data_IF_760090827764
#
_entry.id   IF_760090827764
#
_cell.length_a   1.000
_cell.length_b   1.000
_cell.length_c   1.000
_cell.angle_alpha   90.00
_cell.angle_beta   90.00
_cell.angle_gamma   90.00
#
_symmetry.space_group_name_H-M   'P 1'
#
loop_
_entity.id
_entity.type
_entity.pdbx_description
1 polymer ?
#
# COMPACT_ATOMS: atom_id res chain seq x y z
N UNK A 1 -14.29 -9.34 -15.32
CA UNK A 1 -14.16 -9.48 -13.83
C UNK A 1 -13.72 -10.96 -13.15
N UNK A 2 -14.15 -12.14 -13.14
CA UNK A 2 -13.61 -12.92 -12.69
C UNK A 2 -11.51 -13.30 -12.75
N UNK A 3 -11.51 -13.18 -14.34
CA UNK A 3 -9.61 -13.32 -13.90
C UNK A 3 -9.17 -12.27 -13.75
N UNK A 4 -9.55 -11.14 -13.35
CA UNK A 4 -8.65 -10.27 -12.32
C UNK A 4 -8.85 -10.36 -11.01
N UNK A 5 -10.27 -11.19 -10.64
CA UNK A 5 -10.07 -11.40 -9.26
C UNK A 5 -9.02 -12.57 -8.81
N UNK A 6 -8.59 -13.33 -9.49
CA UNK A 6 -7.76 -14.88 -9.25
C UNK A 6 -6.14 -14.18 -9.55
N UNK A 7 -6.08 -13.30 -10.48
CA UNK A 7 -4.62 -12.51 -10.91
C UNK A 7 -4.35 -12.19 -9.31
N UNK A 8 -5.89 -11.27 -8.53
CA UNK A 8 -5.72 -10.45 -7.30
C UNK A 8 -5.51 -11.13 -5.99
N UNK A 9 -5.84 -12.68 -6.29
CA UNK A 9 -5.80 -14.02 -5.21
C UNK A 9 -4.67 -14.14 -5.45
N UNK A 10 -3.93 -14.39 -6.49
CA UNK A 10 -2.81 -15.45 -6.31
C UNK A 10 -1.65 -14.53 -5.99
N UNK A 11 -1.86 -12.87 -6.13
CA UNK A 11 -0.59 -12.12 -6.03
C UNK A 11 -1.04 -12.26 -4.62
N UNK A 12 -2.14 -11.56 -3.82
CA UNK A 12 -2.40 -11.89 -2.46
C UNK A 12 -2.07 -12.49 -1.27
N UNK A 13 -2.37 -14.75 -1.83
CA UNK A 13 -1.21 -15.28 -1.50
C UNK A 13 -0.23 -15.67 -1.46
N UNK A 14 0.59 -15.19 -2.26
CA UNK A 14 1.97 -14.89 -2.49
C UNK A 14 2.66 -13.94 -1.31
N UNK A 15 2.05 -12.72 -1.08
CA UNK A 15 1.91 -12.04 -0.37
C UNK A 15 1.54 -12.24 0.96
N UNK A 16 0.93 -13.38 1.26
CA UNK A 16 0.58 -13.46 2.58
C UNK A 16 1.73 -14.70 3.01
N UNK A 17 1.88 -15.47 2.41
CA UNK A 17 3.40 -15.81 2.35
C UNK A 17 4.40 -15.54 2.75
N UNK A 18 4.65 -14.30 2.39
CA UNK A 18 5.65 -13.07 3.26
C UNK A 18 5.50 -12.72 4.77
N UNK A 19 4.35 -13.04 4.91
CA UNK A 19 4.25 -12.10 6.37
C UNK A 19 4.19 -13.28 7.95
N UNK A 20 4.78 -12.77 8.86
CA UNK A 20 4.56 -13.80 10.28
C UNK A 20 3.48 -13.19 11.18
N UNK A 21 3.23 -14.00 12.23
CA UNK A 21 2.87 -13.88 12.79
C UNK A 21 3.06 -12.89 13.74
N UNK A 22 2.69 -11.58 14.17
CA UNK A 22 2.45 -10.29 14.94
C UNK A 22 3.14 -9.17 14.04
N UNK A 23 3.30 -9.59 12.93
CA UNK A 23 3.49 -8.51 11.66
C UNK A 23 2.94 -7.05 11.95
N UNK A 24 3.80 -6.20 11.96
CA UNK A 24 2.94 -4.57 11.53
C UNK A 24 3.36 -4.13 10.15
N UNK A 25 2.18 -3.63 9.14
CA UNK A 25 2.30 -3.42 8.02
C UNK A 25 2.02 -2.43 7.72
N UNK A 26 2.86 -1.51 7.18
CA UNK A 26 2.59 -0.04 6.79
C UNK A 26 2.05 -0.20 4.99
N UNK A 27 0.73 0.52 4.92
CA UNK A 27 0.89 0.55 3.52
C UNK A 27 0.56 1.82 3.21
N UNK A 28 0.73 2.82 2.03
CA UNK A 28 0.28 3.16 1.48
C UNK A 28 -0.78 3.58 0.37
N UNK A 29 -2.07 4.34 0.27
CA UNK A 29 -3.14 4.84 -0.73
C UNK A 29 -3.97 3.12 -0.69
N UNK A 30 -4.87 3.10 -1.56
CA UNK A 30 -5.57 2.00 -1.79
C UNK A 30 -4.75 0.59 -2.71
N UNK A 31 -4.67 -0.06 -1.99
CA UNK A 31 -3.38 -1.05 -2.61
C UNK A 31 -4.12 -2.45 -3.39
N UNK A 32 -5.48 -2.19 -3.06
CA UNK A 32 -6.20 -2.82 -4.50
C UNK A 32 -6.65 -4.78 -3.81
N UNK A 33 -7.44 -5.15 -4.66
CA UNK A 33 -7.84 -6.43 -4.26
C UNK A 33 -6.51 -7.21 -3.57
N UNK A 34 -5.78 -7.14 -4.29
CA UNK A 34 -4.63 -8.46 -3.56
C UNK A 34 -4.52 -7.92 -2.07
N UNK A 35 -4.04 -6.60 -1.24
CA UNK A 35 -3.97 -6.31 -0.41
C UNK A 35 -4.71 -6.97 0.73
N UNK A 36 -6.49 -6.83 -0.07
CA UNK A 36 -7.49 -7.46 0.41
C UNK A 36 -7.50 -9.01 0.70
N UNK A 37 -7.09 -9.78 -0.28
CA UNK A 37 -6.88 -11.34 -0.35
C UNK A 37 -5.58 -11.70 0.55
N UNK A 38 -4.43 -10.86 0.88
CA UNK A 38 -3.37 -10.73 1.42
C UNK A 38 -3.60 -11.05 3.06
N UNK A 39 -4.50 -9.67 3.48
CA UNK A 39 -5.08 -9.97 4.70
C UNK A 39 -5.96 -11.17 5.17
N UNK A 40 -6.90 -11.18 4.10
CA UNK A 40 -7.64 -12.53 4.56
C UNK A 40 -7.09 -13.96 4.30
N UNK A 41 -6.08 -14.44 3.87
CA UNK A 41 -5.42 -15.11 3.66
C UNK A 41 -4.42 -14.92 4.98
N UNK A 42 -3.78 -14.53 5.15
CA UNK A 42 -3.21 -14.07 6.30
C UNK A 42 -3.89 -14.76 7.59
N UNK A 43 -5.00 -14.28 7.80
CA UNK A 43 -5.71 -14.12 9.25
C UNK A 43 -6.48 -16.16 8.61
N UNK A 44 -6.77 -16.47 7.64
CA UNK A 44 -7.35 -17.43 7.84
C UNK A 44 -6.32 -18.71 8.12
N UNK A 45 -4.85 -18.41 7.75
CA UNK A 45 -3.59 -19.12 8.63
C UNK A 45 -3.46 -18.92 10.00
N UNK A 46 -4.26 -18.23 10.14
CA UNK A 46 -3.75 -17.71 12.09
C UNK A 46 -3.26 -16.75 12.61
N UNK A 47 -2.36 -15.94 11.17
CA UNK A 47 -1.84 -14.84 11.83
C UNK A 47 -2.28 -13.54 12.26
N UNK A 48 -1.71 -12.90 13.53
CA UNK A 48 -2.04 -11.89 14.13
C UNK A 48 -1.44 -10.74 13.35
N UNK A 49 -1.78 -9.81 12.42
CA UNK A 49 -1.21 -9.03 11.65
C UNK A 49 -2.21 -7.54 12.21
N UNK A 50 -1.20 -7.05 12.02
CA UNK A 50 -2.01 -4.98 12.14
C UNK A 50 -1.54 -4.55 10.63
N UNK A 51 -2.82 -3.71 10.26
CA UNK A 51 -2.44 -2.51 8.74
C UNK A 51 -2.41 -1.53 9.92
N UNK A 52 -1.04 -0.79 8.81
CA UNK A 52 -1.50 0.69 9.09
C UNK A 52 -0.69 1.14 7.97
N UNK A 53 -2.22 1.63 7.60
CA UNK A 53 -2.20 2.78 6.46
C UNK A 53 -1.98 4.29 6.88
N UNK A 54 -1.10 4.76 5.89
CA UNK A 54 -1.31 6.36 5.91
C UNK A 54 -2.72 7.04 5.48
N UNK A 55 -3.28 7.89 5.65
CA UNK A 55 -4.15 8.72 5.73
C UNK A 55 -4.07 8.85 3.94
N UNK A 56 -3.07 9.44 3.25
CA UNK A 56 -3.09 9.65 1.63
C UNK A 56 -3.47 10.39 1.32
N UNK A 57 -3.24 11.76 1.72
CA UNK A 57 -4.30 13.02 1.23
C UNK A 57 -3.51 13.31 0.05
N UNK A 58 -4.22 14.29 -1.12
CA UNK A 58 -5.19 14.74 -0.34
C UNK A 58 -6.97 13.78 -0.75
N UNK A 59 -6.92 13.25 -1.17
CA UNK A 59 -8.29 11.81 -1.66
C UNK A 59 -8.64 10.85 -0.48
N UNK A 60 -7.55 10.72 0.62
CA UNK A 60 -7.44 10.11 1.96
C UNK A 60 -8.16 8.41 1.63
N UNK A 61 -7.51 8.12 0.19
CA UNK A 61 -7.87 6.87 0.11
C UNK A 61 -7.29 5.58 1.21
N UNK A 62 -6.22 5.76 2.10
CA UNK A 62 -5.66 5.00 2.93
C UNK A 62 -6.30 4.85 3.92
N UNK A 63 -6.91 6.29 4.48
CA UNK A 63 -8.19 6.72 5.67
C UNK A 63 -9.77 6.02 5.34
N UNK A 64 -9.95 6.79 3.90
CA UNK A 64 -11.82 5.85 3.91
C UNK A 64 -11.58 4.36 2.90
N UNK A 65 -10.68 4.10 2.09
CA UNK A 65 -11.16 2.77 1.91
C UNK A 65 -10.01 1.97 2.37
N UNK A 66 -8.66 2.22 2.41
CA UNK A 66 -7.86 1.05 2.60
C UNK A 66 -8.03 0.29 4.33
N UNK A 67 -8.25 1.30 5.08
CA UNK A 67 -8.50 1.25 6.66
C UNK A 67 -10.10 0.31 7.12
N UNK A 68 -10.92 1.04 5.85
CA UNK A 68 -12.32 0.83 6.22
C UNK A 68 -12.44 -0.53 6.21
N UNK A 69 -11.99 -1.30 4.97
CA UNK A 69 -11.45 -2.60 4.14
C UNK A 69 -11.32 -3.45 5.36
N UNK A 70 -9.83 -3.10 5.78
CA UNK A 70 -9.52 -3.84 6.66
C UNK A 70 -10.13 -3.82 8.14
N UNK A 71 -11.05 -2.98 8.57
CA UNK A 71 -11.29 -2.59 9.54
C UNK A 71 -13.01 -3.63 9.22
N UNK A 72 -13.14 -3.58 8.43
CA UNK A 72 -14.42 -5.01 7.73
C UNK A 72 -14.17 -6.25 8.12
N UNK A 73 -13.23 -6.26 7.76
CA UNK A 73 -12.12 -7.97 7.41
C UNK A 73 -11.97 -8.34 8.95
N UNK A 74 -12.01 -7.58 10.59
CA UNK A 74 -11.61 -7.64 11.27
C UNK A 74 -10.32 -8.04 11.60
N UNK A 75 -9.27 -6.93 10.78
CA UNK A 75 -7.70 -6.94 10.78
C UNK A 75 -7.72 -5.49 11.49
N UNK A 76 -6.72 -5.54 13.17
CA UNK A 76 -6.16 -4.31 13.43
C UNK A 76 -5.72 -3.44 12.92
N UNK A 77 -6.49 -2.07 12.68
CA UNK A 77 -6.06 -1.36 11.96
C UNK A 77 -5.23 -0.15 13.06
N UNK A 78 -4.60 0.49 12.53
CA UNK A 78 -3.55 1.46 13.06
C UNK A 78 -3.45 2.69 11.90
N UNK A 79 -4.67 3.49 11.88
CA UNK A 79 -4.71 5.21 10.79
C UNK A 79 -3.11 5.59 10.76
N UNK A 80 -2.46 6.61 10.50
CA UNK A 80 -1.78 7.82 10.88
C UNK A 80 -1.76 8.55 9.64
N UNK A 81 -0.87 9.63 10.00
CA UNK A 81 -0.80 10.64 8.66
C UNK A 81 0.58 10.25 7.98
N UNK A 82 0.45 10.83 6.75
CA UNK A 82 1.99 10.60 6.12
C UNK A 82 3.05 10.87 6.38
N UNK A 83 3.24 11.83 7.03
CA UNK A 83 4.56 12.24 8.29
C UNK A 83 5.17 11.04 8.90
N UNK A 84 4.56 9.93 9.02
CA UNK A 84 4.22 9.80 10.29
C UNK A 84 5.73 8.01 9.93
N UNK A 85 5.12 7.76 8.80
CA UNK A 85 6.06 6.51 7.88
C UNK A 85 7.34 6.25 9.14
N UNK A 86 8.13 7.17 8.26
CA UNK A 86 9.54 7.06 9.29
C UNK A 86 9.81 7.09 10.24
N UNK A 87 9.21 7.95 10.76
CA UNK A 87 9.43 8.16 12.65
C UNK A 87 8.96 6.12 13.58
N UNK A 88 7.61 5.71 12.61
CA UNK A 88 7.47 4.57 13.35
C UNK A 88 8.62 3.55 12.80
N UNK A 89 9.21 3.72 11.85
CA UNK A 89 10.30 2.84 11.16
C UNK A 89 11.01 3.47 12.22
N UNK A 90 11.66 4.16 12.61
CA UNK A 90 13.08 4.48 13.75
C UNK A 90 12.79 3.80 15.12
N UNK A 91 11.36 3.52 15.55
CA UNK A 91 10.87 3.01 16.58
C UNK A 91 10.88 1.43 15.91
N UNK A 92 11.14 1.23 15.42
CA UNK A 92 10.86 -0.86 15.29
C UNK A 92 9.02 -0.67 15.07
N UNK A 93 8.34 -0.02 14.45
CA UNK A 93 6.88 -0.30 14.72
C UNK A 93 6.63 -0.71 13.68
N UNK A 94 7.29 -0.88 12.49
CA UNK A 94 6.87 -1.46 11.03
C UNK A 94 7.62 -2.61 10.78
N UNK A 95 7.18 -3.71 10.24
CA UNK A 95 7.81 -4.63 10.01
C UNK A 95 8.27 -4.98 8.63
N UNK A 96 7.01 -4.15 7.61
CA UNK A 96 7.17 -4.75 6.22
C UNK A 96 6.03 -3.43 5.66
N UNK A 97 6.86 -2.71 4.54
CA UNK A 97 6.09 -1.87 4.14
C UNK A 97 5.89 -2.49 2.56
N UNK A 98 4.12 -2.51 2.48
CA UNK A 98 3.41 -3.16 1.19
C UNK A 98 2.73 -1.99 0.57
N UNK A 99 2.89 -2.07 -0.74
CA UNK A 99 1.93 -1.08 -1.44
C UNK A 99 1.57 -2.09 -2.79
N UNK A 100 0.77 -1.74 -3.19
CA UNK A 100 0.34 -1.51 -5.14
C UNK A 100 1.12 -0.74 -5.87
N UNK A 101 0.92 -0.78 -7.46
CA UNK A 101 1.73 0.06 -8.20
C UNK A 101 0.74 0.34 -9.28
N UNK A 102 0.36 1.87 -9.58
CA UNK A 102 -0.34 2.13 -10.38
C UNK A 102 0.67 1.76 -12.29
N UNK A 103 1.58 1.58 -11.98
CA UNK A 103 2.49 1.19 -13.35
C UNK A 103 3.68 0.52 -12.99
N UNK A 104 3.88 -0.68 -13.76
CA UNK A 104 5.68 -1.12 -13.38
C UNK A 104 5.97 -1.19 -15.09
N UNK A 105 6.85 -0.83 -14.93
CA UNK A 105 7.67 -0.79 -16.17
C UNK A 105 8.63 -2.01 -16.76
N UNK A 106 9.54 -1.82 -17.89
CA UNK A 106 10.06 -3.43 -18.64
C UNK A 106 11.00 -3.34 -17.40
N UNK A 107 11.96 -1.94 -17.05
CA UNK A 107 12.82 -1.93 -16.11
C UNK A 107 13.02 -1.78 -14.93
N UNK A 108 11.71 -2.80 -14.47
CA UNK A 108 11.43 -2.72 -13.31
C UNK A 108 11.36 -1.53 -12.16
N UNK A 109 10.89 -0.15 -12.81
CA UNK A 109 10.69 0.42 -12.04
C UNK A 109 9.51 0.59 -11.27
N UNK A 110 8.67 1.11 -10.44
CA UNK A 110 7.18 1.31 -9.95
C UNK A 110 6.82 2.60 -10.09
N UNK A 111 5.49 2.81 -10.36
CA UNK A 111 5.14 4.27 -9.55
C UNK A 111 3.75 3.76 -8.94
N UNK A 112 2.98 4.50 -8.24
CA UNK A 112 2.42 4.76 -6.94
C UNK A 112 1.71 6.09 -6.69
N UNK A 113 0.78 6.03 -5.68
CA UNK A 113 0.48 7.61 -5.17
C UNK A 113 1.53 8.24 -4.66
N UNK A 114 2.10 9.60 -4.61
CA UNK A 114 2.91 10.80 -4.05
C UNK A 114 2.79 10.14 -2.88
N UNK A 115 4.09 9.95 -2.28
CA UNK A 115 4.28 9.74 -0.44
C UNK A 115 4.86 8.06 -0.84
N UNK A 116 4.49 7.45 -1.81
CA UNK A 116 5.39 5.82 -1.87
C UNK A 116 6.27 6.17 -2.10
N UNK A 117 7.53 7.03 -2.81
CA UNK A 117 8.59 7.02 -2.81
C UNK A 117 9.71 7.24 -1.43
N UNK A 118 8.71 8.59 -0.52
CA UNK A 118 9.25 8.75 0.33
C UNK A 118 9.16 7.55 1.42
N UNK A 119 8.12 7.31 1.81
CA UNK A 119 8.21 5.96 2.24
C UNK A 119 9.16 4.77 1.88
N UNK A 120 9.24 4.39 0.78
CA UNK A 120 10.34 3.57 0.22
C UNK A 120 12.07 4.03 0.75
N UNK A 121 12.14 5.11 0.36
CA UNK A 121 13.52 6.02 1.00
C UNK A 121 13.36 5.26 2.74
N UNK A 122 12.39 5.84 3.45
CA UNK A 122 12.42 5.61 4.67
C UNK A 122 12.64 3.71 5.17
N UNK A 123 11.95 3.27 4.33
CA UNK A 123 11.99 1.89 4.47
C UNK A 123 13.88 0.78 4.23
N UNK A 124 14.00 1.69 3.18
CA UNK A 124 15.15 1.54 3.07
C UNK A 124 16.14 1.97 3.72
N UNK A 125 16.47 3.06 4.16
CA UNK A 125 17.05 3.46 5.10
C UNK A 125 17.13 2.87 6.83
N UNK A 126 15.99 2.88 7.09
CA UNK A 126 15.59 1.72 8.83
C UNK A 126 15.53 0.15 8.36
N UNK A 127 16.33 -0.39 7.28
CA UNK A 127 15.65 -1.94 6.78
C UNK A 127 14.50 -2.73 6.82
N UNK A 128 14.03 -1.79 6.65
CA UNK A 128 12.20 -2.05 6.34
C UNK A 128 11.92 -2.45 4.76
N UNK A 129 12.00 -4.46 4.95
CA UNK A 129 11.27 -4.52 3.70
C UNK A 129 10.56 -4.05 2.83
N UNK A 130 10.38 -3.98 1.26
CA UNK A 130 9.66 -3.04 0.88
C UNK A 130 9.23 -4.19 -0.70
N UNK A 131 7.60 -4.49 -0.27
CA UNK A 131 6.96 -5.36 -1.06
C UNK A 131 5.86 -4.75 -1.90
N UNK A 132 5.93 -4.63 -3.28
CA UNK A 132 4.80 -4.18 -4.18
C UNK A 132 3.79 -5.46 -4.65
N UNK A 133 2.71 -5.05 -4.78
CA UNK A 133 1.54 -6.26 -4.85
C UNK A 133 1.80 -5.74 -6.66
N UNK A 134 2.16 -6.28 -7.70
CA UNK A 134 2.10 -6.07 -8.52
C UNK A 134 1.64 -7.25 -9.71
N UNK A 135 -0.05 -7.27 -9.38
CA UNK A 135 -0.83 -8.54 -9.57
C UNK A 135 -0.97 -8.18 -11.31
N UNK A 136 -0.90 -7.26 -12.05
CA UNK A 136 -1.36 -6.62 -14.03
C UNK A 136 0.50 -6.99 -14.35
N UNK A 137 1.42 -7.05 -13.55
CA UNK A 137 2.82 -6.82 -14.08
C UNK A 137 3.31 -5.63 -14.93
N UNK A 138 4.33 -5.87 -15.57
CA UNK A 138 5.33 -4.71 -16.56
C UNK A 138 4.14 -4.17 -17.91
N UNK A 139 3.88 -3.00 -17.59
CA UNK A 139 3.33 -2.52 -18.66
C UNK A 139 4.03 -2.87 -19.87
N UNK A 140 3.87 -3.17 -20.97
CA UNK A 140 4.55 -3.31 -22.49
C UNK A 140 4.89 -1.97 -23.00
N UNK A 141 4.27 -1.11 -22.65
CA UNK A 141 4.06 0.34 -23.39
C UNK A 141 4.79 0.94 -22.56
N UNK A 142 5.72 1.08 -21.36
CA UNK A 142 6.38 1.64 -20.54
C UNK A 142 7.55 0.92 -20.48
N UNK A 143 8.99 1.16 -21.56
CA UNK A 143 10.28 0.30 -21.11
C UNK A 143 11.48 1.20 -20.35
N UNK A 144 10.93 1.74 -19.61
CA UNK A 144 11.65 2.95 -18.49
C UNK A 144 10.62 3.97 -17.57
N UNK A 145 11.62 4.06 -16.52
CA UNK A 145 10.60 4.98 -15.56
C UNK A 145 11.04 6.63 -16.07
N UNK A 146 12.01 7.20 -17.73
CA UNK A 146 11.88 7.81 -17.98
C UNK A 146 10.50 8.26 -19.09
N UNK A 147 9.71 7.17 -19.33
CA UNK A 147 8.48 7.10 -20.18
C UNK A 147 7.41 7.55 -19.12
N UNK A 148 7.53 7.47 -17.89
CA UNK A 148 6.81 7.83 -17.14
C UNK A 148 6.17 9.21 -16.94
N UNK A 149 4.95 9.80 -17.37
CA UNK A 149 4.02 11.31 -17.07
C UNK A 149 3.97 11.12 -15.75
N UNK A 150 4.30 12.03 -14.70
CA UNK A 150 3.65 12.42 -13.79
C UNK A 150 2.60 13.36 -13.91
N UNK A 151 1.36 12.75 -13.30
CA UNK A 151 -0.23 13.72 -13.40
C UNK A 151 0.24 14.90 -12.48
N UNK A 152 0.21 16.08 -13.54
CA UNK A 152 0.46 17.32 -12.13
C UNK A 152 -1.39 17.65 -11.71
N UNK A 153 -1.61 18.09 -10.85
CA UNK A 153 -2.97 18.18 -10.30
C UNK A 153 -3.58 19.36 -9.97
N UNK A 154 -4.64 20.19 -9.75
CA UNK A 154 -5.06 21.19 -9.21
C UNK A 154 -4.61 21.63 -7.82
N UNK A 155 -3.48 22.66 -7.65
CA UNK A 155 -3.24 23.08 -6.53
C UNK A 155 -3.96 22.97 -5.50
N UNK A 156 -5.38 24.19 -5.46
CA UNK A 156 -6.48 23.39 -4.99
C UNK A 156 -6.74 22.54 -4.17
N UNK A 157 -6.60 21.10 -4.52
CA UNK A 157 -6.60 19.93 -3.50
C UNK A 157 -6.05 19.65 -2.71
N UNK A 158 -5.48 20.03 -1.74
CA UNK A 158 -4.44 20.30 -0.74
C UNK A 158 -5.03 21.41 0.20
N UNK A 159 -5.55 22.22 -0.39
CA UNK A 159 -6.21 22.76 0.80
C UNK A 159 -7.82 22.58 1.47
N UNK A 160 -8.12 21.19 1.04
CA UNK A 160 -9.44 20.52 1.01
C UNK A 160 -9.03 19.40 2.07
N UNK A 161 -9.90 18.82 3.17
CA UNK A 161 -9.80 17.63 3.54
C UNK A 161 -11.21 16.90 3.29
N UNK A 162 -11.64 16.19 2.17
CA UNK A 162 -12.76 15.53 2.44
C UNK A 162 -13.28 14.91 3.49
N UNK A 163 -13.52 15.79 5.10
CA UNK A 163 -13.68 15.23 5.80
C UNK A 163 -15.30 15.17 6.20
N UNK A 164 -16.07 14.16 6.80
CA UNK A 164 -17.42 14.60 7.18
C UNK A 164 -17.06 15.92 8.43
N UNK A 165 -18.05 17.09 7.98
CA UNK A 165 -17.90 18.04 9.08
C UNK A 165 -18.85 17.43 10.39
N UNK A 166 -18.15 17.25 10.91
CA UNK A 166 -18.54 17.04 12.86
C UNK A 166 -19.18 17.76 12.98
#
# INVERSE_FOLDING_TARGET
IERGNQVSQACGAQAAALLRDGDRILTHCLAGAALCWMLWIAKQQGKQVTLIPTETRPYLQGARLTAQCAVEMGIPVRLITDGMPAHLMSQGQIDKFICAADRITLDGHITNKVGTLHNAIAAHYYGVPFYVLGYDGPDPQTPSANAIVIEQRDPREVFYARGREG
#
